data_IF_333091843324
#
_entry.id   IF_333091843324
#
_cell.length_a   1.000
_cell.length_b   1.000
_cell.length_c   1.000
_cell.angle_alpha   90.00
_cell.angle_beta   90.00
_cell.angle_gamma   90.00
#
_symmetry.space_group_name_H-M   'P 1'
#
loop_
_entity.id
_entity.type
_entity.pdbx_description
1 polymer ?
#
# COMPACT_ATOMS: atom_id res chain seq x y z
N UNK A 1 -21.57 27.00 -5.58
CA UNK A 1 -21.48 25.39 -5.36
C UNK A 1 -20.20 24.85 -5.27
N UNK A 2 -19.85 24.27 -4.66
CA UNK A 2 -18.53 23.66 -3.95
C UNK A 2 -19.29 22.74 -4.67
N UNK A 3 -18.58 22.24 -6.15
CA UNK A 3 -18.73 20.74 -6.55
C UNK A 3 -17.97 19.69 -5.65
N UNK A 4 -18.85 18.79 -5.25
CA UNK A 4 -18.39 17.84 -4.26
C UNK A 4 -18.15 16.16 -4.27
N UNK A 5 -18.04 16.07 -5.60
CA UNK A 5 -17.97 14.91 -7.06
C UNK A 5 -16.75 15.33 -7.51
N UNK A 6 -15.93 13.93 -7.68
CA UNK A 6 -14.62 14.00 -8.71
C UNK A 6 -15.11 13.77 -10.35
N UNK A 7 -14.56 14.79 -10.96
CA UNK A 7 -14.56 14.50 -12.48
C UNK A 7 -13.56 13.67 -12.60
N UNK A 8 -14.08 12.53 -14.16
CA UNK A 8 -13.57 11.32 -14.39
C UNK A 8 -13.14 11.54 -15.56
N UNK A 9 -11.77 11.19 -15.91
CA UNK A 9 -11.25 11.10 -17.52
C UNK A 9 -9.87 10.19 -17.61
N UNK A 10 -9.69 10.15 -18.10
CA UNK A 10 -7.99 9.22 -18.68
C UNK A 10 -7.45 10.24 -19.73
N UNK A 11 -6.29 10.00 -19.77
CA UNK A 11 -4.74 10.67 -20.87
C UNK A 11 -3.60 9.78 -20.43
N UNK A 12 -3.11 9.19 -21.17
CA UNK A 12 -1.57 8.61 -21.24
C UNK A 12 -1.49 7.32 -20.67
N UNK A 13 -3.25 6.81 -20.80
CA UNK A 13 -3.51 4.95 -20.56
C UNK A 13 -3.37 4.83 -18.91
N UNK A 14 -3.93 6.35 -17.98
CA UNK A 14 -4.02 6.78 -16.53
C UNK A 14 -5.12 7.00 -16.53
N UNK A 15 -5.98 6.73 -15.75
CA UNK A 15 -7.75 7.31 -15.18
C UNK A 15 -7.00 8.07 -14.11
N UNK A 16 -8.22 9.43 -14.56
CA UNK A 16 -7.86 10.88 -13.87
C UNK A 16 -9.38 11.04 -13.23
N UNK A 17 -9.02 11.26 -11.72
CA UNK A 17 -10.28 11.74 -10.77
C UNK A 17 -9.25 12.96 -10.19
N UNK A 18 -10.13 14.38 -10.77
CA UNK A 18 -10.42 15.45 -10.50
C UNK A 18 -11.13 15.63 -9.19
N UNK A 19 -10.74 16.13 -8.00
CA UNK A 19 -12.11 17.04 -7.30
C UNK A 19 -11.73 18.32 -7.35
N UNK A 20 -12.33 19.17 -8.25
CA UNK A 20 -11.91 21.02 -8.12
C UNK A 20 -12.71 21.57 -7.05
N UNK A 21 -11.74 22.32 -6.42
CA UNK A 21 -12.15 22.47 -4.82
C UNK A 21 -11.13 23.99 -4.18
N UNK A 22 -11.44 25.03 -4.22
CA UNK A 22 -10.73 25.71 -3.21
C UNK A 22 -10.78 26.03 -1.85
N UNK A 23 -10.98 25.10 -0.99
CA UNK A 23 -11.11 24.77 0.07
C UNK A 23 -9.85 24.64 1.20
N UNK A 24 -8.88 24.32 0.08
CA UNK A 24 -7.47 24.12 0.84
C UNK A 24 -6.77 25.20 -0.33
N UNK A 25 -4.95 25.15 0.73
CA UNK A 25 -4.14 26.12 -0.11
C UNK A 25 -3.24 25.17 -0.87
N UNK A 26 -3.48 24.21 -1.14
CA UNK A 26 -2.35 23.02 -1.25
C UNK A 26 -3.25 22.17 -2.35
N UNK A 27 -2.48 21.80 -3.49
CA UNK A 27 -2.77 20.75 -4.30
C UNK A 27 -2.02 19.66 -3.65
N UNK A 28 -3.26 18.43 -3.75
CA UNK A 28 -2.81 17.04 -3.60
C UNK A 28 -2.91 16.31 -4.57
N UNK A 29 -1.77 15.46 -5.01
CA UNK A 29 -1.39 14.69 -6.33
C UNK A 29 -1.54 13.67 -5.64
N UNK A 30 -2.05 12.55 -6.35
CA UNK A 30 -2.05 10.86 -5.31
C UNK A 30 -1.85 10.07 -6.66
N UNK A 31 -0.87 9.25 -7.13
CA UNK A 31 -0.80 8.20 -7.85
C UNK A 31 -0.79 7.10 -7.58
N UNK A 32 -1.86 6.37 -7.49
CA UNK A 32 -1.61 4.53 -7.38
C UNK A 32 -1.73 4.27 -8.18
N UNK A 33 -0.40 2.96 -8.16
CA UNK A 33 -0.32 1.93 -9.54
C UNK A 33 -0.15 0.53 -8.94
N UNK A 34 -1.27 0.25 -9.22
CA UNK A 34 -1.57 -1.00 -8.63
C UNK A 34 -1.58 -2.40 -9.76
N UNK A 35 -1.04 -3.46 -9.19
CA UNK A 35 -0.64 -4.82 -9.88
C UNK A 35 -1.13 -5.97 -9.15
N UNK A 36 -1.62 -7.11 -10.04
CA UNK A 36 -2.05 -8.15 -8.93
C UNK A 36 -0.76 -8.56 -8.63
N UNK A 37 -1.48 -9.12 -7.08
CA UNK A 37 -0.22 -10.19 -6.24
C UNK A 37 0.42 -11.23 -6.84
N UNK A 38 1.71 -11.18 -7.06
CA UNK A 38 2.07 -12.59 -7.31
C UNK A 38 3.82 -12.77 -6.70
N UNK A 39 4.21 -14.20 -6.78
CA UNK A 39 5.29 -14.11 -6.24
C UNK A 39 6.35 -13.59 -6.93
N UNK A 40 6.61 -13.80 -8.03
CA UNK A 40 7.18 -13.15 -9.19
C UNK A 40 7.60 -11.25 -8.75
N UNK A 41 6.88 -10.99 -8.93
CA UNK A 41 6.47 -9.47 -9.26
C UNK A 41 6.52 -8.88 -7.69
N UNK A 42 6.19 -9.37 -7.04
CA UNK A 42 5.68 -8.44 -5.26
C UNK A 42 6.82 -7.93 -4.84
N UNK A 43 8.53 -8.60 -4.83
CA UNK A 43 9.69 -7.64 -4.77
C UNK A 43 10.13 -7.15 -5.47
N UNK A 44 9.97 -7.07 -6.57
CA UNK A 44 10.85 -6.27 -7.36
C UNK A 44 9.51 -5.25 -7.14
N UNK A 45 8.41 -5.19 -7.48
CA UNK A 45 7.54 -4.01 -7.54
C UNK A 45 7.52 -3.59 -6.18
N UNK A 46 7.64 -3.86 -4.89
CA UNK A 46 8.32 -3.15 -3.71
C UNK A 46 9.25 -2.50 -3.87
N UNK A 47 10.29 -2.83 -4.27
CA UNK A 47 11.73 -2.43 -3.97
C UNK A 47 12.07 -1.28 -5.19
N UNK A 48 11.31 -1.34 -6.47
CA UNK A 48 11.28 -0.54 -7.32
C UNK A 48 11.29 0.93 -6.85
N UNK A 49 9.82 1.70 -6.39
CA UNK A 49 9.64 3.00 -5.57
C UNK A 49 10.81 3.65 -4.65
N UNK A 50 11.34 2.66 -4.00
CA UNK A 50 12.84 2.96 -3.11
C UNK A 50 13.51 3.73 -4.17
N UNK A 51 13.89 2.85 -5.15
CA UNK A 51 15.26 3.12 -6.07
C UNK A 51 14.68 4.34 -6.99
N UNK A 52 13.62 4.85 -7.46
CA UNK A 52 12.94 6.06 -8.19
C UNK A 52 13.16 7.17 -7.31
N UNK A 53 13.03 7.02 -6.25
CA UNK A 53 13.33 7.83 -4.90
C UNK A 53 14.78 8.45 -5.03
N UNK A 54 15.66 8.19 -5.90
CA UNK A 54 17.36 8.44 -5.32
C UNK A 54 17.15 9.29 -6.06
N UNK A 55 16.64 9.15 -7.71
CA UNK A 55 16.84 9.81 -8.64
C UNK A 55 16.90 9.66 -10.26
N UNK A 56 16.48 11.16 -10.99
CA UNK A 56 15.88 10.81 -12.16
C UNK A 56 16.64 10.93 -13.19
N UNK A 57 16.35 10.97 -14.20
CA UNK A 57 17.11 11.53 -15.41
C UNK A 57 17.64 13.47 -15.21
N UNK A 58 17.18 13.87 -14.86
CA UNK A 58 17.26 15.69 -14.49
C UNK A 58 17.73 15.84 -13.66
N UNK A 59 17.76 14.71 -12.57
CA UNK A 59 17.89 15.11 -11.21
C UNK A 59 18.72 13.86 -10.61
N UNK A 60 19.88 13.71 -11.43
CA UNK A 60 21.15 11.95 -10.49
C UNK A 60 21.47 11.31 -9.65
N UNK A 61 21.37 12.34 -8.87
CA UNK A 61 21.84 12.29 -7.54
C UNK A 61 20.88 12.68 -6.69
N UNK A 62 20.68 11.90 -5.65
CA UNK A 62 19.45 12.21 -4.28
C UNK A 62 19.44 13.42 -3.83
N UNK A 63 20.89 14.51 -3.67
CA UNK A 63 20.59 15.64 -3.15
C UNK A 63 19.67 16.27 -4.21
N UNK A 64 20.08 16.29 -5.19
CA UNK A 64 19.54 17.20 -6.10
C UNK A 64 18.08 17.36 -6.45
N UNK A 65 17.82 15.83 -6.15
CA UNK A 65 16.24 15.57 -6.44
C UNK A 65 15.73 15.98 -5.31
N UNK A 66 15.92 16.67 -4.14
CA UNK A 66 16.08 17.02 -2.71
C UNK A 66 15.22 18.50 -2.70
N UNK A 67 16.93 19.10 -3.43
CA UNK A 67 16.83 20.43 -3.73
C UNK A 67 16.08 21.28 -4.61
N UNK A 68 15.34 20.42 -5.54
CA UNK A 68 14.17 19.86 -6.03
C UNK A 68 12.51 20.55 -5.38
N UNK A 69 12.51 19.19 -4.70
CA UNK A 69 11.87 19.58 -4.01
C UNK A 69 11.02 20.72 -3.17
N UNK A 70 12.48 21.17 -2.41
CA UNK A 70 12.35 22.76 -1.72
C UNK A 70 12.79 23.65 -2.73
N UNK A 71 12.99 23.61 -3.94
CA UNK A 71 12.67 24.93 -4.92
C UNK A 71 11.21 24.71 -5.18
N UNK A 72 10.73 23.53 -4.96
CA UNK A 72 9.13 24.00 -5.43
C UNK A 72 8.29 23.89 -3.82
N UNK A 73 9.05 24.92 -3.23
CA UNK A 73 8.39 25.43 -2.05
C UNK A 73 7.54 24.63 -0.44
N UNK A 74 9.27 23.38 -0.70
CA UNK A 74 9.07 22.12 0.15
C UNK A 74 8.27 21.34 -0.35
N UNK A 75 7.99 21.50 -1.62
CA UNK A 75 6.14 19.93 -2.09
C UNK A 75 7.10 18.96 -1.20
N UNK A 76 6.06 18.08 -0.40
CA UNK A 76 6.08 16.80 -0.22
C UNK A 76 5.99 15.78 -1.12
N UNK A 77 7.01 15.14 -1.46
CA UNK A 77 6.74 13.68 -2.10
C UNK A 77 7.42 12.75 -1.40
N UNK A 78 6.77 11.41 -1.34
CA UNK A 78 6.54 10.29 -0.92
C UNK A 78 6.06 9.63 -1.38
N UNK A 79 6.59 7.68 -1.17
CA UNK A 79 5.60 7.17 -1.78
C UNK A 79 5.33 5.72 -0.37
N UNK A 80 4.10 4.98 -0.76
CA UNK A 80 3.76 3.57 0.07
C UNK A 80 3.74 2.30 -0.63
N UNK A 81 4.22 1.87 -0.27
CA UNK A 81 3.61 0.01 -0.57
C UNK A 81 2.68 -0.85 0.12
N UNK A 82 1.23 -1.12 -0.19
CA UNK A 82 0.77 -1.90 0.63
C UNK A 82 0.12 -2.82 -0.55
N UNK A 83 -0.96 -3.59 0.44
CA UNK A 83 -1.82 -4.42 -0.69
C UNK A 83 -3.53 -4.13 -0.28
N UNK A 84 -3.96 -4.46 -1.33
CA UNK A 84 -5.89 -4.15 -1.22
C UNK A 84 -6.40 -4.75 -1.95
N UNK A 85 -7.08 -6.09 -1.03
CA UNK A 85 -7.58 -7.62 -1.61
C UNK A 85 -6.35 -8.63 -2.10
N UNK A 86 -6.26 -8.72 -3.94
CA UNK A 86 -5.28 -9.69 -4.34
C UNK A 86 -4.56 -8.49 -4.97
N UNK A 87 -4.40 -7.20 -4.63
CA UNK A 87 -3.18 -6.50 -5.15
C UNK A 87 -2.52 -6.12 -4.56
N UNK A 88 -1.14 -5.07 -5.19
CA UNK A 88 -0.30 -4.84 -4.56
C UNK A 88 -0.42 -3.68 -5.15
N UNK A 89 -0.38 -2.38 -4.33
CA UNK A 89 -0.81 -1.12 -4.49
C UNK A 89 0.65 -0.16 -4.29
N UNK A 90 1.48 0.24 -4.88
CA UNK A 90 2.27 1.53 -4.88
C UNK A 90 1.50 3.13 -4.96
N UNK A 91 1.81 3.35 -4.03
CA UNK A 91 0.66 5.19 -4.12
C UNK A 91 1.70 6.18 -4.07
N UNK A 92 2.02 6.73 -5.05
CA UNK A 92 3.00 7.80 -4.83
C UNK A 92 2.26 9.31 -4.45
N UNK A 93 2.59 9.96 -3.45
CA UNK A 93 2.45 11.01 -2.94
C UNK A 93 2.91 12.46 -3.48
N UNK A 94 2.34 13.48 -4.31
CA UNK A 94 2.61 15.12 -3.76
C UNK A 94 2.00 15.58 -3.36
N UNK A 95 2.39 16.61 -2.03
CA UNK A 95 1.67 17.86 -1.90
C UNK A 95 2.35 19.36 -2.33
N UNK A 96 1.66 19.76 -3.12
CA UNK A 96 2.64 21.28 -3.19
C UNK A 96 1.27 22.64 -2.74
N UNK A 97 1.85 23.27 -2.59
CA UNK A 97 1.22 24.94 -2.34
C UNK A 97 0.63 25.65 -3.76
N UNK A 98 -1.02 25.82 -3.43
CA UNK A 98 -1.27 26.61 -4.65
C UNK A 98 -0.72 27.38 -5.03
N UNK A 99 -0.40 28.24 -6.11
CA UNK A 99 0.25 28.81 -6.93
C UNK A 99 -0.30 30.10 -6.22
N UNK A 100 -1.83 30.40 -6.18
CA UNK A 100 -2.80 31.73 -5.84
C UNK A 100 -2.12 32.60 -4.22
N UNK A 101 -0.92 31.57 -3.64
CA UNK A 101 -0.97 32.14 -2.22
C UNK A 101 1.24 32.23 -2.11
N UNK A 102 1.47 32.13 -3.31
CA UNK A 102 2.97 32.11 -3.51
C UNK A 102 2.95 33.34 -4.52
N UNK A 103 4.65 33.83 -4.64
CA UNK A 103 4.79 34.75 -5.77
C UNK A 103 6.12 34.05 -6.76
N UNK A 104 5.02 32.87 -7.44
CA UNK A 104 5.77 31.91 -8.22
C UNK A 104 5.54 32.68 -9.83
N UNK A 105 6.76 32.44 -10.77
CA UNK A 105 6.26 32.97 -12.10
C UNK A 105 5.94 31.49 -12.62
N UNK A 106 6.41 30.52 -12.12
CA UNK A 106 5.78 29.13 -13.07
C UNK A 106 4.84 28.78 -12.11
N UNK A 107 4.06 27.95 -12.77
CA UNK A 107 2.67 27.37 -11.95
C UNK A 107 3.41 25.75 -11.54
N UNK A 108 2.91 26.02 -10.01
CA UNK A 108 3.66 24.76 -9.18
C UNK A 108 3.11 23.38 -9.50
N UNK A 109 1.44 23.69 -9.97
CA UNK A 109 1.34 22.30 -10.39
C UNK A 109 2.06 21.76 -11.55
N UNK A 110 1.79 22.46 -12.52
CA UNK A 110 2.79 21.86 -13.70
C UNK A 110 4.04 21.06 -13.19
N UNK A 111 4.67 22.18 -12.45
CA UNK A 111 6.11 21.66 -11.93
C UNK A 111 5.54 21.08 -11.12
N UNK A 112 4.78 20.63 -10.42
CA UNK A 112 4.61 19.49 -9.64
C UNK A 112 4.51 18.08 -10.42
N UNK A 113 3.55 18.10 -11.70
CA UNK A 113 3.29 17.05 -12.71
C UNK A 113 4.80 16.71 -13.48
N UNK A 114 5.30 17.98 -13.79
CA UNK A 114 6.75 17.11 -14.37
C UNK A 114 8.12 16.64 -13.46
N UNK A 115 7.67 16.65 -12.68
CA UNK A 115 8.89 16.16 -11.16
C UNK A 115 7.83 14.63 -11.06
N UNK A 116 6.97 14.37 -10.82
CA UNK A 116 6.04 13.41 -10.51
C UNK A 116 6.03 12.26 -11.86
N UNK A 117 5.70 13.13 -13.05
CA UNK A 117 5.76 12.05 -14.19
C UNK A 117 7.46 11.94 -14.81
N UNK A 118 8.55 12.67 -14.50
CA UNK A 118 9.87 12.16 -14.36
C UNK A 118 10.50 11.01 -13.32
N UNK A 119 9.64 11.21 -11.58
CA UNK A 119 9.94 10.20 -11.18
C UNK A 119 9.55 8.99 -11.13
N UNK A 120 8.10 9.17 -11.93
CA UNK A 120 7.44 7.90 -12.26
C UNK A 120 8.10 6.82 -13.62
N UNK A 121 8.65 7.62 -15.09
CA UNK A 121 8.42 7.14 -16.00
C UNK A 121 9.92 7.13 -16.42
N UNK A 122 10.79 8.16 -16.07
CA UNK A 122 12.66 8.96 -16.61
C UNK A 122 13.44 8.54 -15.04
N UNK A 123 13.83 7.46 -14.55
CA UNK A 123 14.48 7.37 -13.65
C UNK A 123 15.80 7.38 -14.22
N UNK A 124 16.80 7.36 -12.91
CA UNK A 124 18.29 7.59 -13.38
C UNK A 124 18.71 6.24 -13.80
N UNK A 125 19.08 6.35 -14.98
CA UNK A 125 19.56 4.73 -15.75
C UNK A 125 21.10 4.92 -15.85
N UNK A 126 22.22 4.24 -15.71
CA UNK A 126 23.54 3.58 -16.17
C UNK A 126 23.67 2.34 -16.88
N UNK A 127 24.34 2.48 -18.18
CA UNK A 127 24.38 1.35 -19.41
C UNK A 127 22.87 0.77 -19.36
N UNK A 128 21.39 2.00 -19.49
CA UNK A 128 20.27 1.26 -19.71
C UNK A 128 19.76 0.84 -18.99
N UNK A 129 19.62 0.36 -17.30
CA UNK A 129 19.72 -0.48 -16.53
C UNK A 129 19.72 0.55 -15.06
N UNK A 130 19.10 0.60 -14.50
CA UNK A 130 19.27 1.18 -13.23
C UNK A 130 20.40 1.40 -12.57
N UNK A 131 20.87 2.83 -11.57
CA UNK A 131 22.14 2.31 -10.89
C UNK A 131 22.61 1.79 -10.05
N UNK A 132 23.33 0.53 -10.01
CA UNK A 132 23.45 -0.95 -9.13
C UNK A 132 24.08 -0.74 -7.95
N UNK A 133 24.76 0.81 -7.52
CA UNK A 133 25.06 1.35 -6.12
C UNK A 133 23.32 1.75 -5.39
N UNK A 134 22.83 2.17 -6.34
CA UNK A 134 21.16 2.94 -5.89
C UNK A 134 20.10 1.44 -5.56
N UNK A 135 20.38 0.21 -6.13
CA UNK A 135 19.40 -0.81 -6.07
C UNK A 135 20.39 -1.72 -5.18
N UNK A 136 21.95 -1.79 -4.93
CA UNK A 136 22.24 -2.42 -3.36
C UNK A 136 21.53 -1.82 -2.37
N UNK A 137 21.95 -0.20 -2.22
CA UNK A 137 21.77 0.11 -1.07
C UNK A 137 20.02 0.23 -0.70
N UNK A 138 19.08 -0.01 -1.58
CA UNK A 138 17.86 0.17 -1.62
C UNK A 138 17.37 -1.31 -0.99
N UNK A 139 17.71 -2.14 -1.76
CA UNK A 139 17.98 -3.88 -1.54
C UNK A 139 18.10 -3.99 -0.45
N UNK A 140 19.42 -3.53 0.74
CA UNK A 140 19.29 -3.46 2.10
C UNK A 140 18.47 -2.69 3.14
N UNK A 141 17.93 -1.17 2.75
CA UNK A 141 17.22 -0.83 3.20
C UNK A 141 16.40 -2.05 3.08
N UNK A 142 15.23 -2.04 2.41
CA UNK A 142 14.26 -3.14 2.31
C UNK A 142 14.29 -4.73 2.93
N UNK A 143 15.48 -5.02 3.30
CA UNK A 143 16.19 -6.54 3.90
C UNK A 143 16.02 -5.60 5.52
N UNK A 144 16.23 -4.39 5.56
CA UNK A 144 16.60 -4.18 6.73
C UNK A 144 14.67 -3.92 7.51
N UNK A 145 13.72 -3.40 6.45
CA UNK A 145 12.54 -3.17 6.89
C UNK A 145 12.09 -4.93 6.75
N UNK A 146 11.93 -5.84 6.51
CA UNK A 146 11.53 -6.79 6.19
C UNK A 146 12.01 -7.66 8.19
N UNK A 147 13.30 -7.54 8.28
CA UNK A 147 13.92 -7.33 9.82
C UNK A 147 13.45 -7.25 10.68
N UNK A 148 13.02 -5.96 10.17
CA UNK A 148 12.83 -4.96 11.65
C UNK A 148 11.18 -5.36 11.99
N UNK A 149 9.91 -5.91 11.03
CA UNK A 149 8.90 -6.41 10.86
C UNK A 149 9.15 -7.75 12.27
N UNK A 150 10.08 -8.85 11.73
CA UNK A 150 10.05 -9.61 12.63
C UNK A 150 10.36 -9.71 14.22
N UNK A 151 11.36 -7.98 14.12
CA UNK A 151 11.36 -7.76 15.59
C UNK A 151 10.53 -7.49 16.60
N UNK A 152 9.13 -6.76 15.71
CA UNK A 152 7.86 -6.36 16.13
C UNK A 152 6.78 -8.06 16.38
N UNK A 153 7.23 -8.61 17.63
CA UNK A 153 6.57 -10.23 17.63
C UNK A 153 4.80 -9.59 17.44
N UNK A 154 4.41 -9.02 17.42
CA UNK A 154 3.22 -8.51 17.25
C UNK A 154 2.34 -8.40 16.13
N UNK A 155 3.53 -7.83 14.91
CA UNK A 155 2.83 -7.32 13.61
C UNK A 155 3.25 -8.52 13.12
N UNK A 156 4.30 -9.21 13.35
CA UNK A 156 4.72 -10.45 13.09
C UNK A 156 4.23 -11.55 12.76
N UNK A 157 3.60 -11.97 14.18
CA UNK A 157 2.25 -12.82 14.66
C UNK A 157 1.44 -12.60 13.65
N UNK A 158 0.86 -11.61 13.48
CA UNK A 158 -0.27 -10.88 12.78
C UNK A 158 -0.08 -11.21 11.32
N UNK A 159 1.07 -11.24 10.61
CA UNK A 159 0.91 -11.05 9.04
C UNK A 159 1.27 -12.68 8.81
N UNK A 160 2.46 -13.40 10.14
CA UNK A 160 2.08 -15.06 9.99
C UNK A 160 0.73 -15.85 10.08
N UNK A 161 -0.10 -15.28 10.46
CA UNK A 161 -1.61 -15.25 10.67
C UNK A 161 -2.03 -15.39 9.51
N UNK A 162 -2.21 -14.58 8.31
CA UNK A 162 -2.47 -13.99 7.22
C UNK A 162 -1.87 -14.95 6.08
N UNK A 163 -0.42 -15.37 6.42
CA UNK A 163 -0.04 -16.18 5.70
C UNK A 163 -0.36 -17.37 5.73
N UNK A 164 -1.18 -18.30 6.34
CA UNK A 164 -1.18 -19.81 7.10
C UNK A 164 -2.90 -19.39 6.64
N UNK A 165 -3.37 -18.27 6.82
CA UNK A 165 -5.22 -18.41 6.47
C UNK A 165 -5.11 -18.53 4.42
N UNK A 166 -4.43 -17.53 4.24
CA UNK A 166 -4.22 -16.99 3.14
C UNK A 166 -3.24 -17.82 2.12
N UNK A 167 -2.88 -18.97 2.17
CA UNK A 167 -1.44 -20.00 1.61
C UNK A 167 -2.19 -20.49 0.66
N UNK A 168 -3.34 -20.60 -0.02
CA UNK A 168 -3.52 -20.63 -1.19
C UNK A 168 -3.93 -19.33 -2.11
N UNK A 169 -4.01 -18.27 -1.63
CA UNK A 169 -4.31 -17.21 -2.34
C UNK A 169 -3.22 -16.06 -2.47
N UNK A 170 -2.78 -15.41 -3.20
CA UNK A 170 -1.72 -13.98 -3.11
C UNK A 170 -2.01 -13.79 -2.44
N UNK A 171 -2.56 -12.95 -1.61
CA UNK A 171 -2.86 -12.22 -0.24
C UNK A 171 -2.06 -12.87 0.80
N UNK A 172 -1.68 -13.98 1.16
CA UNK A 172 -0.34 -14.69 1.79
C UNK A 172 0.94 -13.39 1.99
N UNK A 173 1.06 -13.06 0.53
CA UNK A 173 2.09 -12.19 0.19
C UNK A 173 2.41 -11.54 0.96
N UNK A 174 3.58 -11.14 1.60
CA UNK A 174 3.87 -9.22 2.31
C UNK A 174 4.13 -7.96 1.07
N UNK A 175 3.25 -7.09 1.17
CA UNK A 175 3.22 -6.31 0.42
C UNK A 175 4.73 -5.29 -0.23
N UNK A 176 5.25 -5.84 0.74
CA UNK A 176 6.98 -5.63 1.12
C UNK A 176 7.88 -6.81 0.12
N UNK A 177 7.57 -8.04 -0.17
CA UNK A 177 8.15 -8.96 -0.88
C UNK A 177 8.56 -9.85 0.09
N UNK A 178 9.56 -11.11 0.03
CA UNK A 178 10.09 -11.23 0.61
C UNK A 178 11.41 -11.32 0.72
N UNK A 179 12.33 -11.79 1.84
CA UNK A 179 13.96 -11.29 2.09
C UNK A 179 14.31 -12.65 1.26
N UNK A 180 14.24 -13.80 0.84
CA UNK A 180 15.01 -14.34 0.13
C UNK A 180 14.75 -14.25 -1.28
N UNK A 181 13.79 -13.39 -1.92
CA UNK A 181 14.06 -13.02 -3.25
C UNK A 181 14.51 -11.40 -3.51
N UNK A 182 14.78 -11.10 -2.19
CA UNK A 182 15.91 -10.06 -2.57
C UNK A 182 17.33 -10.20 -3.22
N UNK A 183 17.49 -11.50 -2.71
CA UNK A 183 18.98 -12.03 -3.10
C UNK A 183 19.63 -11.84 -4.60
N UNK A 184 18.29 -12.38 -5.58
CA UNK A 184 18.67 -12.41 -6.33
C UNK A 184 18.38 -10.92 -7.71
N UNK A 185 17.74 -10.28 -7.27
CA UNK A 185 17.55 -9.08 -7.55
C UNK A 185 18.94 -7.94 -8.33
N UNK A 186 18.71 -8.51 -9.04
CA UNK A 186 20.11 -7.74 -10.37
C UNK A 186 19.36 -5.81 -10.51
N UNK A 187 19.97 -4.83 -10.93
CA UNK A 187 19.81 -4.00 -11.84
C UNK A 187 19.14 -3.87 -13.29
N UNK A 188 19.47 -4.76 -13.77
CA UNK A 188 18.88 -5.26 -15.22
C UNK A 188 17.52 -5.97 -14.83
N UNK A 189 17.59 -6.69 -13.89
CA UNK A 189 16.31 -7.61 -13.79
C UNK A 189 15.34 -6.86 -12.93
N UNK A 190 15.63 -5.62 -12.39
CA UNK A 190 14.83 -4.75 -11.45
C UNK A 190 14.04 -4.18 -12.89
N UNK A 191 14.85 -3.23 -13.98
CA UNK A 191 14.82 -2.74 -14.43
C UNK A 191 13.57 -2.86 -15.74
N UNK A 192 13.86 -4.27 -15.70
CA UNK A 192 13.06 -4.96 -17.07
C UNK A 192 11.63 -5.35 -15.69
N UNK A 193 11.40 -5.76 -14.84
CA UNK A 193 10.49 -5.77 -13.66
C UNK A 193 9.57 -4.54 -13.98
N UNK A 194 10.57 -3.04 -13.64
CA UNK A 194 9.87 -1.86 -13.66
C UNK A 194 9.23 -1.66 -14.99
N UNK A 195 9.84 -1.86 -15.88
CA UNK A 195 9.50 -1.95 -17.30
C UNK A 195 7.92 -2.52 -18.05
N UNK A 196 8.11 -4.04 -17.15
CA UNK A 196 6.52 -4.55 -17.39
C UNK A 196 5.82 -4.20 -16.45
N UNK A 197 6.17 -3.93 -15.30
CA UNK A 197 4.88 -3.31 -14.36
C UNK A 197 4.52 -1.75 -15.03
N UNK A 198 4.90 -0.95 -15.21
CA UNK A 198 4.65 0.20 -15.88
C UNK A 198 4.21 0.22 -16.99
N UNK A 199 4.09 -0.59 -18.18
CA UNK A 199 3.00 -1.26 -18.53
C UNK A 199 1.61 -1.68 -18.66
N UNK A 200 2.07 -2.96 -17.43
CA UNK A 200 1.12 -3.55 -16.77
C UNK A 200 -0.04 -3.10 -16.01
N UNK A 201 0.47 -2.06 -15.09
CA UNK A 201 -0.10 -1.67 -13.53
C UNK A 201 -1.51 -0.88 -14.34
N UNK A 202 -2.74 -1.17 -13.51
CA UNK A 202 -3.67 0.09 -13.30
C UNK A 202 -3.41 1.38 -12.45
N UNK A 203 -3.34 2.41 -13.07
CA UNK A 203 -2.66 3.65 -12.72
C UNK A 203 -3.89 4.83 -12.61
N UNK A 204 -4.22 5.03 -11.36
CA UNK A 204 -5.35 6.02 -10.83
C UNK A 204 -4.58 7.11 -10.18
N UNK A 205 -4.95 8.49 -11.31
CA UNK A 205 -4.37 9.59 -10.72
C UNK A 205 -5.37 10.51 -9.86
N UNK A 206 -5.62 10.91 -9.04
CA UNK A 206 -6.53 11.66 -7.94
C UNK A 206 -5.85 13.06 -7.60
N UNK A 207 -6.00 13.89 -8.24
CA UNK A 207 -5.96 15.63 -7.62
C UNK A 207 -6.80 16.19 -7.40
N UNK A 208 -6.59 16.65 -6.05
CA UNK A 208 -7.57 17.99 -5.24
C UNK A 208 -6.68 19.10 -4.97
N UNK A 209 -7.98 19.97 -5.59
CA UNK A 209 -7.62 21.67 -5.40
C UNK A 209 -8.34 21.90 -6.65
N UNK A 210 -7.74 23.68 -6.74
CA UNK A 210 -8.36 24.71 -7.88
C UNK A 210 -7.46 24.29 -8.78
N UNK A 211 -7.87 23.14 -9.55
CA UNK A 211 -7.32 22.86 -10.94
C UNK A 211 -8.76 21.87 -11.65
N UNK A 212 -9.08 21.98 -12.93
CA UNK A 212 -9.76 21.52 -14.05
C UNK A 212 -9.44 20.43 -14.27
N UNK A 213 -10.36 19.59 -14.88
CA UNK A 213 -9.89 17.76 -15.47
C UNK A 213 -9.49 18.03 -16.67
N UNK A 214 -9.45 19.22 -17.41
CA UNK A 214 -8.77 19.55 -18.82
C UNK A 214 -7.62 19.73 -18.45
N UNK A 215 -7.13 20.55 -17.48
CA UNK A 215 -5.56 21.06 -17.05
C UNK A 215 -5.30 19.79 -16.90
N UNK A 216 -5.20 18.71 -15.99
CA UNK A 216 -4.86 17.74 -15.57
C UNK A 216 -4.76 16.59 -16.48
N UNK A 217 -5.67 16.22 -17.52
CA UNK A 217 -5.48 15.82 -18.76
C UNK A 217 -4.08 16.18 -19.47
N UNK A 218 -3.95 17.77 -19.60
CA UNK A 218 -3.02 18.35 -20.74
C UNK A 218 -1.46 17.60 -19.82
N UNK A 219 -1.76 18.19 -18.51
CA UNK A 219 -0.43 17.58 -17.97
C UNK A 219 0.49 16.44 -17.75
N UNK A 220 -0.78 15.86 -17.82
CA UNK A 220 -0.50 14.15 -17.39
C UNK A 220 -0.05 13.35 -19.34
N UNK A 221 -0.48 13.99 -19.99
CA UNK A 221 -0.52 13.68 -21.31
C UNK A 221 1.15 14.67 -21.95
N UNK A 222 1.40 15.35 -21.54
CA UNK A 222 2.80 16.19 -21.22
C UNK A 222 3.88 15.59 -20.62
N UNK A 223 3.71 15.18 -19.26
CA UNK A 223 4.94 14.54 -18.44
C UNK A 223 4.45 13.06 -18.11
N UNK A 224 3.75 11.95 -18.40
CA UNK A 224 3.28 10.58 -18.00
C UNK A 224 4.01 10.49 -19.41
N UNK A 225 5.05 10.04 -20.08
CA UNK A 225 5.51 9.35 -20.70
C UNK A 225 5.57 8.11 -21.03
N UNK A 226 4.02 7.72 -20.79
CA UNK A 226 3.83 6.12 -20.79
C UNK A 226 3.52 5.07 -22.27
N UNK A 227 4.70 4.74 -23.25
CA UNK A 227 4.22 3.74 -23.58
C UNK A 227 2.85 2.46 -23.88
N UNK A 228 1.92 3.29 -23.04
CA UNK A 228 0.53 1.95 -23.35
C UNK A 228 -0.56 2.70 -24.29
N UNK A 229 -1.05 1.96 -24.54
CA UNK A 229 -2.37 2.31 -25.32
C UNK A 229 -4.12 2.03 -24.38
N UNK A 230 -4.37 3.16 -23.87
CA UNK A 230 -5.54 2.94 -22.88
C UNK A 230 -5.36 2.37 -21.17
N UNK A 231 -6.27 3.09 -20.28
CA UNK A 231 -5.84 2.30 -18.93
C UNK A 231 -6.68 1.07 -18.66
N UNK A 232 -6.20 0.21 -17.74
CA UNK A 232 -6.09 -0.97 -17.61
C UNK A 232 -7.49 -0.97 -16.43
N UNK A 233 -7.77 -1.88 -16.15
CA UNK A 233 -8.96 -1.93 -14.87
C UNK A 233 -8.35 -2.96 -14.06
N UNK A 234 -8.88 -2.68 -12.40
CA UNK A 234 -9.20 -3.99 -11.76
C UNK A 234 -9.69 -5.17 -11.77
N UNK A 235 -9.24 -6.18 -11.83
CA UNK A 235 -10.00 -7.69 -11.98
C UNK A 235 -11.03 -8.01 -10.56
N UNK A 236 -11.92 -8.10 -10.34
CA UNK A 236 -12.27 -8.06 -8.73
C UNK A 236 -11.95 -9.87 -8.59
N UNK A 237 -10.87 -10.44 -7.79
CA UNK A 237 -10.76 -11.60 -7.45
C UNK A 237 -11.61 -12.54 -5.88
N UNK A 238 -13.28 -12.32 -5.89
CA UNK A 238 -13.45 -12.09 -4.72
C UNK A 238 -13.18 -14.11 -4.61
N UNK A 239 -12.34 -14.69 -4.03
CA UNK A 239 -12.48 -15.91 -3.84
C UNK A 239 -13.35 -16.19 -2.37
N UNK A 240 -14.71 -16.38 -2.85
CA UNK A 240 -15.15 -16.38 -1.32
C UNK A 240 -14.68 -18.27 -0.49
N UNK A 241 -14.40 -17.96 -0.34
CA UNK A 241 -13.24 -19.68 0.49
C UNK A 241 -13.54 -19.52 1.98
N UNK A 242 -14.93 -20.18 1.70
CA UNK A 242 -15.15 -20.65 3.40
C UNK A 242 -14.31 -21.75 3.78
N UNK A 243 -13.67 -21.64 4.94
CA UNK A 243 -12.64 -22.68 5.73
C UNK A 243 -13.64 -23.85 6.00
N UNK A 244 -12.96 -25.32 5.93
CA UNK A 244 -13.73 -26.56 6.27
C UNK A 244 -13.44 -27.09 7.55
N UNK A 245 -11.79 -26.74 8.10
CA UNK A 245 -11.45 -27.18 9.48
C UNK A 245 -10.58 -25.84 10.21
N UNK A 246 -10.06 -26.39 11.48
CA UNK A 246 -9.48 -25.27 12.31
C UNK A 246 -8.19 -25.51 12.11
N UNK A 247 -7.01 -24.71 11.66
CA UNK A 247 -6.24 -24.81 11.48
C UNK A 247 -4.98 -24.11 12.55
N UNK A 248 -4.58 -25.38 13.47
CA UNK A 248 -3.70 -24.57 14.85
C UNK A 248 -2.04 -24.61 14.46
N UNK A 249 -0.99 -23.14 14.39
CA UNK A 249 0.10 -23.63 14.26
C UNK A 249 0.82 -22.86 15.10
N UNK A 250 1.68 -23.57 15.66
CA UNK A 250 3.05 -23.03 16.98
C UNK A 250 3.91 -23.14 16.57
N UNK A 251 4.18 -21.36 16.40
CA UNK A 251 5.80 -21.31 16.35
C UNK A 251 6.53 -20.78 17.64
N UNK A 252 7.37 -21.94 17.77
CA UNK A 252 8.39 -21.56 19.64
C UNK A 252 9.40 -20.20 19.41
N UNK A 253 9.34 -19.06 19.67
CA UNK A 253 10.31 -18.28 19.87
C UNK A 253 11.06 -17.66 21.41
N UNK A 254 11.99 -17.12 21.44
CA UNK A 254 12.43 -16.53 22.53
C UNK A 254 11.64 -15.18 22.72
N UNK A 255 10.63 -15.47 23.39
CA UNK A 255 9.62 -14.21 23.46
C UNK A 255 9.01 -14.18 25.10
N UNK A 256 9.08 -12.91 26.24
CA UNK A 256 8.65 -12.81 27.48
C UNK A 256 6.99 -12.92 27.23
N UNK A 257 6.53 -12.67 26.00
CA UNK A 257 5.47 -12.96 25.67
C UNK A 257 4.85 -13.92 24.63
N UNK A 258 3.82 -14.63 24.84
CA UNK A 258 3.14 -15.50 23.69
C UNK A 258 2.26 -14.48 23.25
N UNK A 259 2.24 -15.03 21.91
CA UNK A 259 1.06 -13.57 21.05
C UNK A 259 0.03 -14.72 20.63
N UNK A 260 -1.26 -14.82 20.83
CA UNK A 260 -2.25 -16.30 20.20
C UNK A 260 -2.60 -15.35 18.85
N UNK A 261 -3.20 -14.89 17.78
CA UNK A 261 -3.60 -14.58 16.95
C UNK A 261 -4.86 -15.79 16.07
N UNK A 262 -6.08 -15.47 16.05
CA UNK A 262 -7.16 -16.04 15.25
C UNK A 262 -7.57 -15.44 14.06
N UNK A 263 -7.35 -15.95 12.84
CA UNK A 263 -7.98 -15.65 11.77
C UNK A 263 -9.51 -16.37 11.44
N UNK A 264 -10.44 -15.38 10.95
CA UNK A 264 -11.51 -16.12 10.62
C UNK A 264 -11.66 -15.63 9.19
N UNK A 265 -12.73 -16.61 8.52
CA UNK A 265 -13.17 -15.97 7.12
C UNK A 265 -14.69 -15.88 7.41
N UNK A 266 -15.08 -14.67 6.90
CA UNK A 266 -16.43 -13.93 6.86
C UNK A 266 -16.54 -14.32 4.92
N UNK A 267 -17.77 -14.38 4.33
CA UNK A 267 -18.19 -14.24 3.29
C UNK A 267 -18.90 -12.68 2.88
N UNK A 268 -18.75 -11.80 4.09
CA UNK A 268 -19.18 -10.46 3.95
C UNK A 268 -18.33 -8.98 3.39
N UNK A 269 -18.48 -8.72 2.19
CA UNK A 269 -17.23 -7.60 1.47
C UNK A 269 -17.68 -6.81 1.59
N UNK A 270 -16.57 -5.16 1.20
CA UNK A 270 -17.07 -4.45 1.16
C UNK A 270 -18.63 -3.64 0.42
N UNK A 271 -18.79 -4.62 -0.54
CA UNK A 271 -19.72 -4.03 -1.91
C UNK A 271 -20.89 -5.00 -1.00
N UNK A 272 -21.14 -5.75 0.02
CA UNK A 272 -22.18 -6.58 0.64
C UNK A 272 -23.39 -5.88 1.64
N UNK A 273 -24.62 -5.71 1.50
CA UNK A 273 -25.31 -4.95 2.38
C UNK A 273 -25.02 -5.29 3.46
N UNK A 274 -24.58 -6.31 4.13
CA UNK A 274 -24.42 -6.66 5.40
C UNK A 274 -23.14 -6.02 5.95
N UNK A 275 -22.30 -5.70 5.43
CA UNK A 275 -20.99 -4.92 5.45
C UNK A 275 -20.89 -3.87 6.65
N UNK A 276 -21.88 -3.24 7.12
CA UNK A 276 -21.91 -2.36 8.11
C UNK A 276 -22.54 -3.01 9.17
N UNK A 277 -22.91 -3.87 9.08
CA UNK A 277 -23.39 -4.95 10.58
C UNK A 277 -22.31 -5.85 10.73
N UNK A 278 -21.19 -5.86 10.07
CA UNK A 278 -20.07 -7.06 9.89
C UNK A 278 -19.41 -5.97 10.68
N UNK A 279 -19.01 -4.64 10.37
CA UNK A 279 -18.02 -3.74 11.10
C UNK A 279 -18.77 -3.44 12.34
N UNK A 280 -20.18 -3.30 12.30
CA UNK A 280 -20.65 -3.08 14.15
C UNK A 280 -19.70 -4.53 14.83
N UNK A 281 -20.41 -5.76 14.03
CA UNK A 281 -20.25 -6.64 14.90
C UNK A 281 -18.58 -7.00 15.39
N UNK A 282 -17.34 -6.52 14.51
CA UNK A 282 -16.29 -6.72 15.24
C UNK A 282 -16.14 -5.29 15.81
N UNK A 283 -16.35 -4.41 16.30
CA UNK A 283 -16.91 -3.31 17.32
C UNK A 283 -17.02 -3.81 18.70
N UNK A 284 -18.14 -4.43 18.36
CA UNK A 284 -18.78 -5.19 20.00
C UNK A 284 -17.80 -5.93 20.17
N UNK A 285 -17.12 -6.71 19.20
CA UNK A 285 -16.18 -8.05 19.59
C UNK A 285 -15.02 -7.84 20.29
N UNK A 286 -14.59 -6.56 19.58
CA UNK A 286 -12.77 -6.09 19.97
C UNK A 286 -12.42 -5.26 19.48
N UNK A 287 -13.17 -4.34 18.96
CA UNK A 287 -12.64 -2.76 18.35
C UNK A 287 -12.38 -1.59 18.95
N UNK A 288 -13.21 -1.76 20.29
CA UNK A 288 -13.70 -0.82 21.10
C UNK A 288 -13.25 -0.97 22.80
N UNK A 289 -12.57 0.03 23.81
CA UNK A 289 -12.40 -0.06 24.71
C UNK A 289 -13.29 -1.27 25.50
N UNK A 290 -14.60 -0.70 24.99
CA UNK A 290 -16.10 -1.02 25.60
C UNK A 290 -16.22 -2.54 25.09
N UNK A 291 -15.42 -3.28 24.21
CA UNK A 291 -16.19 -4.60 23.67
C UNK A 291 -15.79 -5.69 24.89
N UNK A 292 -15.99 -6.50 24.20
CA UNK A 292 -16.42 -8.29 24.97
C UNK A 292 -15.28 -8.78 25.10
N UNK A 293 -14.37 -8.56 24.32
CA UNK A 293 -12.94 -9.13 24.42
C UNK A 293 -12.38 -8.14 25.32
N UNK A 294 -12.43 -6.87 25.03
CA UNK A 294 -11.55 -5.96 26.40
C UNK A 294 -12.06 -6.46 27.75
N UNK A 295 -13.66 -6.08 28.28
CA UNK A 295 -13.81 -5.86 29.31
C UNK A 295 -13.80 -7.76 30.15
N UNK A 296 -14.25 -8.58 28.61
CA UNK A 296 -14.36 -10.16 29.83
C UNK A 296 -12.60 -10.69 29.71
N UNK A 297 -12.14 -10.60 28.72
CA UNK A 297 -10.57 -11.45 28.99
C UNK A 297 -9.62 -10.58 29.06
N UNK A 298 -9.56 -9.63 29.08
CA UNK A 298 -8.48 -8.71 29.86
C UNK A 298 -8.87 -8.01 30.86
N UNK A 299 -9.72 -7.34 30.84
CA UNK A 299 -10.64 -6.77 32.49
C UNK A 299 -11.00 -7.60 33.44
N UNK A 300 -11.82 -8.56 33.36
CA UNK A 300 -12.06 -9.38 33.95
C UNK A 300 -11.63 -10.65 34.14
N UNK A 301 -11.10 -11.50 33.45
CA UNK A 301 -10.42 -12.50 33.71
C UNK A 301 -8.98 -12.26 33.61
N UNK A 302 -8.44 -11.07 33.35
CA UNK A 302 -7.09 -11.19 33.56
C UNK A 302 -6.01 -11.96 32.99
N UNK A 303 -6.45 -12.46 31.65
CA UNK A 303 -6.03 -13.93 30.90
C UNK A 303 -4.88 -12.99 29.58
N UNK A 304 -5.13 -11.92 29.21
CA UNK A 304 -4.61 -11.09 28.35
C UNK A 304 -4.53 -9.54 28.53
N UNK A 305 -2.78 -9.62 28.09
CA UNK A 305 -2.26 -8.01 28.47
C UNK A 305 -3.12 -6.99 27.72
N UNK A 306 -3.22 -7.88 25.93
CA UNK A 306 -4.24 -7.00 25.36
C UNK A 306 -5.09 -7.59 24.20
N UNK A 307 -6.29 -6.99 23.98
CA UNK A 307 -7.63 -8.05 22.92
C UNK A 307 -7.97 -7.47 22.46
N UNK A 308 -8.07 -7.40 20.81
CA UNK A 308 -8.40 -6.48 19.31
C UNK A 308 -8.94 -7.50 18.56
N UNK A 309 -9.88 -7.02 18.00
CA UNK A 309 -10.13 -7.46 16.39
C UNK A 309 -10.34 -6.39 15.21
N UNK A 310 -9.74 -6.79 14.41
CA UNK A 310 -9.74 -6.47 13.13
C UNK A 310 -10.72 -6.57 11.74
N UNK A 311 -11.62 -5.71 11.20
CA UNK A 311 -12.32 -6.46 10.03
C UNK A 311 -11.33 -5.83 8.53
N UNK A 312 -11.11 -6.68 7.58
CA UNK A 312 -10.42 -6.53 6.12
C UNK A 312 -11.72 -6.64 6.15
N UNK A 313 -12.46 -6.07 4.67
CA UNK A 313 -13.17 -5.76 4.17
C UNK A 313 -12.92 -5.99 2.53
N UNK A 314 -11.95 -5.89 2.20
CA UNK A 314 -11.43 -6.54 0.73
C UNK A 314 -11.10 -7.74 0.60
N UNK A 315 -11.39 -8.24 1.60
CA UNK A 315 -11.36 -10.03 1.53
C UNK A 315 -12.21 -10.89 2.71
N UNK A 316 -13.06 -10.21 3.23
CA UNK A 316 -13.64 -10.14 4.14
C UNK A 316 -13.41 -10.97 5.23
N UNK A 317 -11.97 -10.45 5.82
CA UNK A 317 -11.10 -11.71 6.64
C UNK A 317 -11.32 -10.88 8.35
N UNK A 318 -12.40 -11.26 9.39
CA UNK A 318 -12.41 -10.99 10.45
C UNK A 318 -11.05 -11.75 11.19
N UNK A 319 -9.86 -10.75 11.94
CA UNK A 319 -8.80 -11.16 12.74
C UNK A 319 -9.08 -10.75 14.17
N UNK A 320 -8.78 -11.53 15.00
CA UNK A 320 -8.40 -11.75 16.26
C UNK A 320 -7.19 -11.74 16.83
N UNK A 321 -7.21 -10.70 17.98
CA UNK A 321 -5.70 -10.85 18.21
C UNK A 321 -5.59 -10.65 19.78
N UNK A 322 -5.90 -11.89 20.83
CA UNK A 322 -5.53 -11.87 22.36
C UNK A 322 -4.27 -12.08 22.43
N UNK A 323 -3.30 -11.16 22.89
CA UNK A 323 -1.93 -11.54 23.50
C UNK A 323 -1.65 -12.00 25.31
N UNK A 324 -1.66 -13.47 25.43
CA UNK A 324 -1.55 -14.01 26.28
C UNK A 324 -0.57 -13.54 27.15
N UNK A 325 -0.46 -13.80 28.51
CA UNK A 325 0.36 -13.87 29.62
C UNK A 325 1.41 -15.28 29.60
N UNK A 326 1.41 -16.31 28.88
CA UNK A 326 2.05 -17.46 28.40
C UNK A 326 3.10 -17.16 27.41
N UNK A 327 3.96 -18.11 27.71
CA UNK A 327 5.40 -17.34 26.82
C UNK A 327 5.53 -18.47 25.57
N UNK A 328 4.42 -18.62 25.28
CA UNK A 328 4.08 -19.64 24.30
C UNK A 328 3.26 -18.83 23.04
N UNK A 329 3.27 -18.68 21.90
CA UNK A 329 3.14 -18.69 20.46
C UNK A 329 1.25 -19.36 20.29
N UNK A 330 0.74 -19.46 20.76
CA UNK A 330 -0.38 -20.59 20.45
C UNK A 330 -1.20 -19.99 19.27
N UNK A 331 -1.59 -20.10 18.00
CA UNK A 331 -2.88 -20.02 17.17
C UNK A 331 -3.95 -20.73 16.87
N UNK A 332 -4.94 -20.39 17.01
CA UNK A 332 -6.54 -20.77 16.98
C UNK A 332 -7.09 -20.43 15.72
N UNK A 333 -7.58 -21.66 15.38
CA UNK A 333 -8.94 -21.30 13.80
C UNK A 333 -10.49 -21.66 14.71
N UNK A 334 -11.69 -20.74 14.60
CA UNK A 334 -12.58 -21.02 14.78
C UNK A 334 -14.13 -20.47 13.96
N UNK A 335 -14.50 -21.39 13.06
CA UNK A 335 -15.53 -21.49 11.74
C UNK A 335 -16.43 -20.41 13.25
N UNK A 336 -17.10 -19.16 12.54
CA UNK A 336 -18.70 -19.04 12.92
C UNK A 336 -19.63 -19.50 11.92
N UNK A 337 -20.28 -20.78 12.28
CA UNK A 337 -21.50 -20.89 11.71
C UNK A 337 -22.32 -20.27 12.11
N UNK A 338 -22.81 -19.30 11.55
CA UNK A 338 -24.35 -19.06 11.78
C UNK A 338 -25.04 -19.15 10.90
N UNK A 339 -26.12 -20.35 11.92
CA UNK A 339 -27.14 -21.23 11.64
C UNK A 339 -28.68 -20.26 12.10
#
# INVERSE_FOLDING_TARGET
MTKTEFEHGSAGGIRIHVLPTNRFKTFAISLYAGSPLSEDTVTSTALTPFVLRRGTTSYPETRAFREQLEQLYGAGFGFDVYKRGDYQIVHFRMDTINDSFVKSQESLLRSSFAFLGEAFTDPVLENGAFRKSYVQTERDTVRKKLEAIVNDKIRYAAERCIEVMCKNEPYRLHPLGERKDLVGITAEGLYESYQQWLNESVLDLYVVGDTSLEEVQGLVTEYFKLGRTGAKDYVSSTTRTSANETQTVVEKLEINQGKLNMGLRSTITYGDDEYAAALLYNGILGGYPHSKLFVNVREKASLAYYASSRYDGHKALPRFSPVSRSRTLIKRWTSSSSS
#
